data_IF_819577179578
#
_entry.id   IF_819577179578
#
_cell.length_a   1.000
_cell.length_b   1.000
_cell.length_c   1.000
_cell.angle_alpha   90.00
_cell.angle_beta   90.00
_cell.angle_gamma   90.00
#
_symmetry.space_group_name_H-M   'P 1'
#
loop_
_entity.id
_entity.type
_entity.pdbx_description
1 polymer ?
#
# COMPACT_ATOMS: atom_id res chain seq x y z
N UNK A 1 -13.37 5.64 -14.56
CA UNK A 1 -11.67 5.49 -14.83
C UNK A 1 -10.50 4.36 -13.82
N UNK A 2 -11.11 4.28 -12.79
CA UNK A 2 -10.53 3.49 -11.69
C UNK A 2 -11.10 1.74 -12.79
N UNK A 3 -12.26 1.45 -13.02
CA UNK A 3 -11.83 0.24 -13.16
C UNK A 3 -10.90 0.36 -14.39
N UNK A 4 -10.80 0.80 -15.49
CA UNK A 4 -10.67 0.57 -16.74
C UNK A 4 -8.96 0.72 -16.39
N UNK A 5 -8.05 1.68 -15.46
CA UNK A 5 -6.92 1.61 -14.86
C UNK A 5 -6.92 -0.21 -14.26
N UNK A 6 -7.19 -0.96 -13.70
CA UNK A 6 -7.31 -1.99 -13.17
C UNK A 6 -7.55 -3.34 -13.96
N UNK A 7 -8.87 -2.82 -14.91
CA UNK A 7 -8.89 -4.03 -16.39
C UNK A 7 -7.33 -3.73 -16.75
N UNK A 8 -6.66 -2.82 -17.23
CA UNK A 8 -5.55 -2.62 -17.86
C UNK A 8 -4.13 -3.26 -17.48
N UNK A 9 -4.24 -3.19 -15.73
CA UNK A 9 -2.54 -3.17 -15.36
C UNK A 9 -2.06 -4.53 -15.38
N UNK A 10 -2.17 -4.90 -16.39
CA UNK A 10 -1.42 -6.27 -16.49
C UNK A 10 0.12 -6.76 -15.54
N UNK A 11 0.65 -5.82 -14.87
CA UNK A 11 1.55 -6.74 -14.12
C UNK A 11 0.95 -6.19 -12.70
N UNK A 12 -0.53 -6.23 -12.52
CA UNK A 12 -1.16 -5.94 -11.41
C UNK A 12 -0.77 -4.40 -10.62
N UNK A 13 -1.78 -4.67 -9.77
CA UNK A 13 -2.26 -3.32 -8.76
C UNK A 13 -1.75 -3.30 -7.14
N UNK A 14 -0.90 -2.43 -6.50
CA UNK A 14 -0.92 -2.23 -5.21
C UNK A 14 -1.66 -0.92 -5.09
N UNK A 15 -2.12 -1.37 -3.63
CA UNK A 15 -2.88 -0.07 -3.24
C UNK A 15 -2.34 0.13 -2.36
N UNK A 16 -2.15 1.71 -1.96
CA UNK A 16 -1.80 2.40 -0.74
C UNK A 16 -2.41 3.33 -0.21
N UNK A 17 -3.04 3.11 1.07
CA UNK A 17 -4.24 3.47 2.05
C UNK A 17 -3.60 3.70 3.65
N UNK A 18 -3.22 4.34 4.06
CA UNK A 18 -2.97 4.92 5.44
C UNK A 18 -4.26 5.35 6.43
N UNK A 19 -5.65 4.98 5.75
CA UNK A 19 -6.89 5.13 6.68
C UNK A 19 -7.05 6.26 6.32
N UNK A 20 -7.74 6.65 7.33
CA UNK A 20 -8.23 8.51 7.76
C UNK A 20 -7.48 9.00 8.25
N UNK A 21 -6.81 8.61 9.52
CA UNK A 21 -6.17 9.15 11.16
C UNK A 21 -5.12 9.86 10.54
N UNK A 22 -4.67 8.62 9.52
CA UNK A 22 -2.78 9.54 8.98
C UNK A 22 -3.02 9.33 7.52
N UNK A 23 -2.47 10.75 7.53
CA UNK A 23 -2.67 11.21 6.06
C UNK A 23 -1.24 10.95 4.89
N UNK A 24 -1.03 10.22 3.49
CA UNK A 24 -0.21 10.40 3.29
C UNK A 24 0.83 11.67 2.68
N UNK A 25 -0.17 12.58 2.73
CA UNK A 25 0.50 14.26 2.45
C UNK A 25 0.93 14.76 3.38
N UNK A 26 0.77 13.92 4.86
CA UNK A 26 2.03 14.65 6.50
C UNK A 26 2.74 13.88 6.49
N UNK A 27 2.96 12.72 5.41
CA UNK A 27 4.21 12.11 6.10
C UNK A 27 5.70 12.69 5.97
N UNK A 28 5.68 13.94 5.30
CA UNK A 28 6.98 14.45 4.85
C UNK A 28 7.78 14.10 3.78
N UNK A 29 7.96 15.65 3.04
CA UNK A 29 8.79 15.50 1.93
C UNK A 29 9.86 14.27 1.43
N UNK A 30 10.53 13.92 2.22
CA UNK A 30 11.98 13.45 2.29
C UNK A 30 10.70 11.71 2.34
N UNK A 31 10.24 11.25 3.44
CA UNK A 31 9.63 9.87 3.15
C UNK A 31 8.62 9.73 2.00
N UNK A 32 7.71 11.35 1.18
CA UNK A 32 6.94 10.98 0.12
C UNK A 32 8.03 10.46 -1.15
N UNK A 33 9.39 11.36 -1.13
CA UNK A 33 10.37 10.82 -2.26
C UNK A 33 10.71 9.76 -1.99
N UNK A 34 11.40 9.08 -0.98
CA UNK A 34 11.56 7.33 -0.92
C UNK A 34 10.55 6.53 -1.27
N UNK A 35 9.23 7.01 -0.97
CA UNK A 35 8.05 5.97 -1.04
C UNK A 35 8.38 6.04 -2.80
N UNK A 36 8.03 7.10 -3.55
CA UNK A 36 7.87 7.39 -4.77
C UNK A 36 8.75 7.07 -5.70
N UNK A 37 10.29 7.09 -5.00
CA UNK A 37 11.39 6.38 -5.56
C UNK A 37 11.15 4.76 -5.78
N UNK A 38 10.70 4.25 -4.41
CA UNK A 38 10.15 2.58 -4.43
C UNK A 38 9.51 2.43 -5.52
N UNK A 39 8.46 2.83 -5.99
CA UNK A 39 7.37 2.95 -6.49
C UNK A 39 7.72 3.04 -8.23
N UNK A 40 8.44 4.03 -8.40
CA UNK A 40 9.05 3.93 -9.88
C UNK A 40 9.83 2.88 -10.52
N UNK A 41 10.30 1.77 -9.42
CA UNK A 41 11.54 0.84 -9.73
C UNK A 41 10.49 -0.22 -9.76
N UNK A 42 9.00 -0.48 -9.93
CA UNK A 42 8.31 -1.57 -9.34
C UNK A 42 7.49 -1.45 -10.94
N UNK A 43 7.10 -2.71 -11.66
CA UNK A 43 6.24 -2.74 -12.52
C UNK A 43 4.54 -2.88 -12.35
N UNK A 44 3.96 -2.91 -11.20
CA UNK A 44 2.87 -2.76 -11.11
C UNK A 44 2.28 -1.58 -10.95
N UNK A 45 0.93 -0.88 -11.08
CA UNK A 45 0.46 -0.01 -10.89
C UNK A 45 -0.25 0.08 -9.35
N UNK A 46 0.64 1.59 -9.14
CA UNK A 46 0.13 1.44 -7.71
C UNK A 46 -1.15 3.07 -7.79
N UNK A 47 -2.01 2.41 -7.37
CA UNK A 47 -3.19 3.77 -6.35
C UNK A 47 -2.89 4.08 -5.00
N UNK A 48 -2.57 5.39 -5.39
CA UNK A 48 -2.38 5.31 -3.61
C UNK A 48 -3.56 6.62 -3.28
N UNK A 49 -3.65 6.45 -2.40
CA UNK A 49 -4.70 7.35 -1.34
C UNK A 49 -3.72 8.48 -1.25
N UNK A 50 -4.37 9.87 -1.45
CA UNK A 50 -3.26 11.22 -1.08
C UNK A 50 -4.05 12.29 -1.00
N UNK A 51 -4.30 12.95 -0.07
CA UNK A 51 -5.14 13.89 0.39
C UNK A 51 -5.24 15.09 -0.03
N UNK A 52 -3.95 15.75 -0.95
CA UNK A 52 -3.74 16.89 -1.62
C UNK A 52 -3.20 16.50 -2.94
N UNK A 53 -2.93 17.76 -3.80
CA UNK A 53 -2.31 17.56 -5.02
C UNK A 53 -0.81 17.37 -5.18
N UNK A 54 -0.32 16.04 -5.40
CA UNK A 54 0.87 15.92 -5.85
C UNK A 54 1.29 16.07 -7.39
N UNK A 55 2.83 16.46 -7.43
CA UNK A 55 3.44 16.81 -9.10
C UNK A 55 4.26 15.70 -8.97
N UNK A 56 4.52 15.87 -10.74
CA UNK A 56 5.86 14.77 -10.34
C UNK A 56 5.69 12.50 -10.42
N UNK A 57 4.61 12.29 -9.98
CA UNK A 57 4.31 11.52 -9.84
C UNK A 57 5.21 10.24 -11.08
N UNK A 58 5.62 9.38 -10.56
CA UNK A 58 5.88 8.03 -11.66
C UNK A 58 4.93 7.88 -12.62
N UNK A 59 5.33 7.40 -13.74
CA UNK A 59 4.18 7.03 -14.66
C UNK A 59 3.32 5.51 -14.03
N UNK A 60 3.51 4.90 -13.27
CA UNK A 60 2.79 3.97 -12.96
C UNK A 60 2.28 4.02 -11.34
N UNK A 61 2.22 5.36 -10.75
CA UNK A 61 1.67 5.92 -9.75
C UNK A 61 0.26 6.76 -9.99
N UNK A 62 -0.68 6.40 -9.79
CA UNK A 62 -2.49 7.01 -9.40
C UNK A 62 -2.37 7.76 -8.04
N UNK A 63 -2.95 9.07 -7.96
CA UNK A 63 -3.74 9.04 -6.87
C UNK A 63 -4.59 9.50 -6.50
N UNK A 64 -5.40 9.29 -5.25
CA UNK A 64 -6.67 9.68 -4.90
C UNK A 64 -7.06 9.93 -3.96
N UNK A 65 -7.73 11.17 -3.69
CA UNK A 65 -7.77 11.68 -2.59
C UNK A 65 -8.91 10.47 -1.43
N UNK A 66 -9.69 9.82 -2.19
CA UNK A 66 -10.62 8.88 -1.79
C UNK A 66 -10.62 7.19 -2.59
N UNK A 67 -10.85 6.39 -2.17
CA UNK A 67 -11.13 4.82 -2.58
C UNK A 67 -12.07 4.38 -2.34
N UNK A 68 -12.81 3.42 -3.45
CA UNK A 68 -13.68 2.40 -2.83
C UNK A 68 -13.17 1.36 -2.51
N UNK A 69 -12.00 1.43 -1.32
CA UNK A 69 -11.17 0.89 -1.26
C UNK A 69 -11.36 -1.11 -1.19
N UNK A 70 -12.70 -1.59 -0.65
CA UNK A 70 -12.74 -3.03 -0.50
C UNK A 70 -13.34 -3.56 -2.18
N UNK A 71 -13.80 -2.56 -2.78
CA UNK A 71 -14.62 -2.60 -4.37
C UNK A 71 -13.42 -3.02 -4.84
N UNK A 72 -11.76 -2.22 -4.86
CA UNK A 72 -10.58 -2.26 -5.64
C UNK A 72 -10.07 -3.40 -5.37
N UNK A 73 -10.15 -4.54 -3.88
CA UNK A 73 -9.77 -4.87 -3.25
C UNK A 73 -10.01 -6.16 -3.96
N UNK A 74 -11.33 -6.38 -3.85
CA UNK A 74 -12.05 -7.27 -4.76
C UNK A 74 -11.73 -7.54 -6.42
N UNK A 75 -11.26 -6.98 -6.49
CA UNK A 75 -10.00 -6.93 -8.53
C UNK A 75 -9.29 -7.40 -8.48
N UNK A 76 -9.37 -9.06 -9.09
CA UNK A 76 -8.21 -10.00 -9.31
C UNK A 76 -6.58 -9.71 -10.02
N UNK A 77 -7.14 -8.45 -10.26
CA UNK A 77 -5.43 -7.72 -10.41
C UNK A 77 -4.71 -7.13 -9.44
N UNK A 78 -5.45 -6.65 -8.37
CA UNK A 78 -4.78 -6.48 -7.08
C UNK A 78 -4.06 -7.60 -6.40
N UNK A 79 -2.69 -7.20 -6.11
CA UNK A 79 -1.58 -8.13 -5.28
C UNK A 79 -1.03 -8.06 -3.68
N UNK A 80 -0.99 -6.68 -4.04
CA UNK A 80 -0.67 -5.92 -2.73
C UNK A 80 -1.11 -5.10 -2.10
N UNK A 81 -1.65 -5.18 -0.76
CA UNK A 81 -2.06 -3.62 0.21
C UNK A 81 -1.04 -3.21 0.90
N UNK A 82 -0.35 -1.76 0.68
CA UNK A 82 -0.22 -1.26 1.97
C UNK A 82 -0.65 -0.66 2.51
N UNK A 83 -0.80 -0.39 3.69
CA UNK A 83 -1.44 0.47 4.40
C UNK A 83 -1.02 0.50 6.26
N UNK A 84 -1.87 0.96 7.01
CA UNK A 84 -1.46 1.40 8.39
C UNK A 84 -1.34 0.13 8.71
N UNK A 85 -2.06 -0.50 9.05
CA UNK A 85 -2.83 -2.06 10.06
C UNK A 85 -3.63 -1.50 10.91
N UNK A 86 -4.54 -0.56 9.99
CA UNK A 86 -5.97 -0.59 11.00
C UNK A 86 -6.71 -1.40 11.13
N UNK A 87 -7.76 -1.57 12.09
CA UNK A 87 -8.71 -2.92 12.11
C UNK A 87 -9.30 -3.17 10.66
N UNK A 88 -10.10 -2.43 10.35
CA UNK A 88 -11.25 -2.58 8.66
C UNK A 88 -10.55 -3.16 8.01
N UNK A 89 -10.04 -1.69 7.17
CA UNK A 89 -8.22 -2.15 6.06
C UNK A 89 -8.05 -3.69 6.25
N UNK A 90 -7.65 -3.72 7.34
CA UNK A 90 -6.99 -5.36 7.45
C UNK A 90 -7.75 -6.68 7.16
N UNK A 91 -9.10 -6.36 8.18
CA UNK A 91 -10.38 -7.48 7.61
C UNK A 91 -10.70 -7.47 6.01
N UNK A 92 -10.76 -6.22 5.46
CA UNK A 92 -11.20 -6.11 4.31
C UNK A 92 -9.84 -7.61 3.31
N UNK A 93 -8.54 -6.67 3.81
CA UNK A 93 -7.64 -7.42 2.78
C UNK A 93 -7.52 -8.39 2.91
N UNK A 94 -7.79 -8.89 4.49
CA UNK A 94 -7.66 -10.99 4.65
C UNK A 94 -9.27 -11.50 3.99
N UNK A 95 -10.11 -10.69 3.57
CA UNK A 95 -11.02 -11.36 3.17
C UNK A 95 -11.39 -11.46 1.62
N UNK A 96 -10.65 -10.64 0.96
CA UNK A 96 -10.25 -10.65 -0.37
C UNK A 96 -8.83 -11.55 -0.53
N UNK A 97 -8.16 -12.19 0.18
CA UNK A 97 -7.01 -12.86 0.25
C UNK A 97 -5.89 -12.23 -0.48
N UNK A 98 -6.05 -10.97 -0.53
CA UNK A 98 -4.58 -10.27 -0.66
C UNK A 98 -3.21 -10.18 0.31
N UNK A 99 -2.46 -10.48 0.12
CA UNK A 99 -1.29 -10.42 1.24
C UNK A 99 -1.01 -8.37 1.59
N UNK A 100 -0.28 -8.62 2.90
CA UNK A 100 -0.38 -6.87 3.28
C UNK A 100 1.08 -6.12 3.46
N UNK A 101 1.62 -5.12 3.16
CA UNK A 101 2.28 -4.38 3.85
C UNK A 101 1.94 -3.61 4.66
N UNK A 102 2.29 -3.72 6.28
CA UNK A 102 1.65 -2.76 7.14
C UNK A 102 2.58 -1.67 7.91
N UNK A 103 1.95 -0.59 7.91
CA UNK A 103 3.24 0.47 8.24
C UNK A 103 2.29 1.37 9.73
N UNK A 104 2.45 0.83 10.55
CA UNK A 104 1.82 1.27 12.27
C UNK A 104 2.69 2.02 12.65
N UNK A 105 1.76 3.31 12.42
CA UNK A 105 1.98 4.71 13.06
C UNK A 105 1.51 5.03 14.88
N UNK A 106 0.40 4.64 15.32
CA UNK A 106 -0.38 4.94 16.69
C UNK A 106 -0.87 3.64 16.62
N UNK A 107 -1.13 3.88 18.13
CA UNK A 107 -2.29 2.87 19.38
C UNK A 107 -2.24 1.66 18.29
N UNK A 108 -3.58 0.92 18.11
CA UNK A 108 -4.09 -0.12 17.97
C UNK A 108 -3.16 -0.98 16.55
N UNK A 109 -2.94 -0.29 15.65
CA UNK A 109 -2.22 -0.35 14.34
C UNK A 109 -1.08 -1.48 14.69
N UNK A 110 -0.24 -0.77 15.97
CA UNK A 110 1.21 -2.06 16.04
C UNK A 110 0.31 -3.77 16.74
N UNK A 111 -0.27 -3.63 17.24
CA UNK A 111 -0.60 -5.07 17.93
C UNK A 111 -0.98 -5.75 16.64
N UNK A 112 -2.52 -4.93 15.41
CA UNK A 112 -2.82 -5.74 14.62
C UNK A 112 -1.68 -6.05 13.42
N UNK A 113 0.02 -5.12 13.61
CA UNK A 113 0.31 -5.45 12.81
C UNK A 113 1.29 -6.50 13.08
N UNK A 114 1.62 -6.62 14.54
CA UNK A 114 2.06 -8.02 14.84
C UNK A 114 1.58 -9.24 15.01
N UNK A 115 0.06 -9.21 14.24
CA UNK A 115 -1.03 -10.17 14.37
C UNK A 115 -0.89 -10.89 13.12
N UNK A 116 -0.57 -9.21 11.84
CA UNK A 116 -0.34 -9.87 10.63
C UNK A 116 0.48 -10.93 10.50
N UNK A 117 2.00 -10.22 10.80
CA UNK A 117 2.75 -10.78 10.73
C UNK A 117 3.15 -11.82 11.42
N UNK A 118 2.68 -12.45 12.55
CA UNK A 118 2.58 -13.82 12.90
C UNK A 118 1.55 -14.44 12.32
N UNK A 119 0.33 -13.99 11.84
CA UNK A 119 -0.44 -14.94 11.16
C UNK A 119 -0.20 -15.44 9.54
N UNK A 120 1.46 -14.62 9.22
CA UNK A 120 1.82 -14.65 8.17
C UNK A 120 0.70 -14.09 7.14
N UNK A 121 0.16 -13.13 7.00
CA UNK A 121 -1.05 -12.67 6.49
C UNK A 121 0.09 -11.21 5.50
N UNK A 122 1.01 -10.87 6.28
CA UNK A 122 2.18 -9.63 5.44
C UNK A 122 2.99 -9.57 6.39
N UNK A 123 3.65 -8.05 5.80
CA UNK A 123 4.96 -8.09 6.67
C UNK A 123 5.29 -6.84 7.41
N UNK A 124 5.81 -6.48 7.91
CA UNK A 124 5.78 -5.18 8.77
C UNK A 124 6.77 -4.18 8.33
N UNK A 125 6.57 -3.01 8.07
CA UNK A 125 7.95 -1.44 8.01
C UNK A 125 7.80 -0.92 8.68
N UNK A 126 8.43 -0.39 9.12
CA UNK A 126 8.92 0.85 10.31
C UNK A 126 8.78 1.96 9.31
N UNK A 127 7.85 3.05 9.84
CA UNK A 127 7.74 4.10 9.28
C UNK A 127 9.37 4.76 9.78
N UNK A 128 10.03 5.13 10.16
CA UNK A 128 11.21 5.56 10.43
C UNK A 128 12.58 5.01 9.83
N UNK A 129 12.35 4.18 9.18
CA UNK A 129 13.50 3.15 8.46
C UNK A 129 13.06 3.17 7.04
N UNK A 130 11.68 3.88 6.68
CA UNK A 130 11.17 3.51 5.11
C UNK A 130 12.65 4.62 4.54
N UNK A 131 13.31 3.36 3.61
CA UNK A 131 14.31 4.11 2.21
C UNK A 131 13.61 3.67 0.95
N UNK A 132 13.95 4.01 -0.26
CA UNK A 132 13.32 3.31 -1.23
C UNK A 132 13.69 2.35 -1.53
N UNK A 133 15.02 1.54 -1.26
CA UNK A 133 15.42 0.31 -1.22
C UNK A 133 14.91 -0.43 -0.12
N UNK A 134 14.41 -0.59 0.98
CA UNK A 134 13.70 -0.97 2.05
C UNK A 134 12.43 -1.25 1.54
N UNK A 135 11.78 -0.14 1.41
CA UNK A 135 10.60 -0.49 0.59
C UNK A 135 10.42 -1.57 -0.60
N UNK A 136 11.01 -1.30 -1.88
CA UNK A 136 10.95 -1.83 -2.59
C UNK A 136 11.39 -3.62 -2.63
N UNK A 137 11.91 -3.34 -1.56
CA UNK A 137 12.76 -5.29 -1.43
C UNK A 137 11.83 -5.67 -0.31
N UNK A 138 10.80 -4.92 0.59
CA UNK A 138 9.49 -5.43 1.27
C UNK A 138 8.49 -6.02 0.09
N UNK A 139 8.26 -4.74 -0.60
CA UNK A 139 7.43 -4.98 -1.70
C UNK A 139 7.67 -6.35 -2.83
N UNK A 140 9.13 -6.53 -2.79
CA UNK A 140 9.42 -7.73 -3.48
C UNK A 140 9.29 -9.07 -3.22
N UNK A 141 9.48 -8.90 -2.04
CA UNK A 141 9.65 -9.98 -0.70
C UNK A 141 7.89 -10.68 -0.64
N UNK A 142 7.39 -9.34 -0.93
CA UNK A 142 5.64 -10.14 -0.76
C UNK A 142 4.68 -10.38 -1.61
N UNK A 143 5.38 -10.12 -3.38
CA UNK A 143 5.12 -10.18 -4.60
C UNK A 143 5.39 -11.37 -4.93
N UNK A 144 6.93 -12.06 -4.51
CA UNK A 144 7.57 -12.95 -5.12
C UNK A 144 7.08 -14.12 -4.14
N UNK A 145 7.03 -13.74 -3.08
CA UNK A 145 6.25 -14.96 -1.85
C UNK A 145 4.79 -14.83 -1.48
N UNK A 146 3.98 -14.86 -2.01
CA UNK A 146 2.37 -14.63 -1.83
C UNK A 146 1.85 -15.66 -0.53
N UNK A 147 1.99 -15.00 0.40
CA UNK A 147 1.99 -15.29 1.84
C UNK A 147 0.60 -16.46 2.30
#
# INVERSE_FOLDING_TARGET
DLQIVLDNAKNGVIIFSLGTNVRSDKLGKEIQTEILDAFSKIRETVIWKFESEIENLPKNVLVRKWLPQNDILGHPNVKLFIGHGGALSTQETIFHGVPMIAIPFIVDQHINTKLIVKKQIGVHVEFRHITSNYLLNKIREVLDNPV
#
